data_IF_751525800316
#
_entry.id   IF_751525800316
#
_cell.length_a   1.000
_cell.length_b   1.000
_cell.length_c   1.000
_cell.angle_alpha   90.00
_cell.angle_beta   90.00
_cell.angle_gamma   90.00
#
_symmetry.space_group_name_H-M   'P 1'
#
loop_
_entity.id
_entity.type
_entity.pdbx_description
1 polymer ?
#
# COMPACT_ATOMS: atom_id res chain seq x y z
N UNK A 1 -25.09 9.28 -0.80
CA UNK A 1 -24.39 9.06 0.15
C UNK A 1 -24.74 8.73 0.75
N UNK A 2 -25.00 7.26 1.86
CA UNK A 2 -24.93 6.89 3.20
C UNK A 2 -24.15 6.23 3.93
N UNK A 3 -23.13 6.31 4.91
CA UNK A 3 -22.44 5.41 5.09
C UNK A 3 -23.04 4.73 6.86
N UNK A 4 -23.27 3.43 6.90
CA UNK A 4 -23.43 2.92 8.08
C UNK A 4 -22.33 2.73 8.88
N UNK A 5 -22.52 3.46 10.25
CA UNK A 5 -20.93 3.36 11.07
C UNK A 5 -21.39 1.55 11.90
N UNK A 6 -20.16 0.84 11.98
CA UNK A 6 -20.45 -0.33 12.32
C UNK A 6 -21.01 -0.18 13.72
N UNK A 7 -21.60 -1.51 13.84
CA UNK A 7 -22.32 -1.85 15.56
C UNK A 7 -21.12 -1.74 16.71
N UNK A 8 -21.27 -0.90 17.76
CA UNK A 8 -20.27 -0.86 18.82
C UNK A 8 -20.41 -1.88 19.67
N UNK A 9 -19.31 -2.92 19.89
CA UNK A 9 -19.41 -3.58 20.58
C UNK A 9 -19.26 -3.59 22.07
N UNK A 10 -20.10 -4.38 22.97
CA UNK A 10 -20.37 -5.12 24.34
C UNK A 10 -18.83 -5.19 24.38
N UNK A 11 -18.51 -4.81 25.91
CA UNK A 11 -17.48 -5.06 26.39
C UNK A 11 -17.91 -6.15 27.15
N UNK A 12 -16.76 -7.33 27.35
CA UNK A 12 -17.24 -9.03 27.79
C UNK A 12 -17.17 -9.73 27.10
N UNK A 13 -17.46 -10.76 27.03
CA UNK A 13 -17.42 -11.91 26.13
C UNK A 13 -18.80 -12.37 25.31
N UNK A 14 -18.88 -12.34 23.75
CA UNK A 14 -19.74 -12.24 23.10
C UNK A 14 -20.19 -13.29 22.47
N UNK A 15 -21.16 -13.67 22.23
CA UNK A 15 -21.83 -14.98 21.85
C UNK A 15 -22.17 -14.99 20.00
N UNK A 16 -21.55 -16.10 19.48
CA UNK A 16 -21.12 -16.76 18.12
C UNK A 16 -22.64 -15.65 17.24
N UNK A 17 -23.32 -15.20 17.18
CA UNK A 17 -24.10 -14.56 16.62
C UNK A 17 -23.79 -13.09 16.34
N UNK A 18 -23.42 -12.45 17.19
CA UNK A 18 -23.31 -11.03 17.76
C UNK A 18 -21.78 -10.84 16.97
N UNK A 19 -20.66 -11.61 17.27
CA UNK A 19 -19.45 -11.77 16.48
C UNK A 19 -19.73 -11.42 14.98
N UNK A 20 -21.00 -12.51 14.28
CA UNK A 20 -21.03 -12.14 12.99
C UNK A 20 -22.11 -11.07 12.64
N UNK A 21 -23.00 -10.94 13.26
CA UNK A 21 -23.30 -9.51 13.10
C UNK A 21 -22.40 -8.00 12.84
N UNK A 22 -21.73 -8.38 13.99
CA UNK A 22 -20.52 -7.32 14.04
C UNK A 22 -19.76 -7.45 12.84
N UNK A 23 -19.32 -8.56 12.58
CA UNK A 23 -18.58 -8.64 11.19
C UNK A 23 -18.99 -8.03 9.69
N UNK A 24 -20.09 -8.52 9.79
CA UNK A 24 -21.75 -7.82 8.63
C UNK A 24 -21.40 -6.61 8.54
N UNK A 25 -21.63 -5.67 9.83
CA UNK A 25 -21.64 -4.31 9.84
C UNK A 25 -20.27 -3.87 9.68
N UNK A 26 -19.09 -4.61 9.67
CA UNK A 26 -17.89 -4.28 9.45
C UNK A 26 -17.77 -4.12 7.92
N UNK A 27 -18.54 -5.50 7.26
CA UNK A 27 -18.43 -5.42 5.78
C UNK A 27 -19.36 -4.62 4.92
N UNK A 28 -20.36 -4.19 5.43
CA UNK A 28 -21.40 -3.00 4.43
C UNK A 28 -20.71 -2.12 5.17
N UNK A 29 -20.10 -1.18 6.19
CA UNK A 29 -19.12 0.01 6.13
C UNK A 29 -18.09 -0.47 5.25
N UNK A 30 -17.62 -0.94 5.39
CA UNK A 30 -16.06 -0.88 4.38
C UNK A 30 -16.51 -1.35 2.67
N UNK A 31 -17.78 -1.09 2.34
CA UNK A 31 -18.62 -1.64 0.88
C UNK A 31 -19.04 0.12 0.72
N UNK A 32 -19.18 0.48 1.68
CA UNK A 32 -19.90 2.24 1.96
C UNK A 32 -18.55 3.07 1.34
N UNK A 33 -17.47 2.82 2.50
CA UNK A 33 -16.09 3.61 1.93
C UNK A 33 -15.79 3.51 0.57
N UNK A 34 -15.84 2.49 0.22
CA UNK A 34 -15.36 1.89 -1.59
C UNK A 34 -16.22 2.84 -2.25
N UNK A 35 -17.71 2.77 -2.23
CA UNK A 35 -18.05 3.72 -2.76
C UNK A 35 -18.37 5.00 -2.88
N UNK A 36 -17.38 5.82 -1.23
CA UNK A 36 -17.31 7.11 -1.61
C UNK A 36 -15.99 7.57 -2.26
N UNK A 37 -15.15 6.37 -1.96
CA UNK A 37 -13.79 6.29 -2.86
C UNK A 37 -13.60 6.69 -4.32
N UNK A 38 -14.81 6.20 -5.20
CA UNK A 38 -15.21 5.49 -6.63
C UNK A 38 -15.41 7.61 -6.70
N UNK A 39 -15.93 8.68 -5.78
CA UNK A 39 -16.07 9.17 -6.43
C UNK A 39 -14.89 10.51 -6.03
N UNK A 40 -14.02 9.85 -5.60
CA UNK A 40 -12.68 11.06 -4.98
C UNK A 40 -11.17 10.41 -6.12
N UNK A 41 -10.73 11.81 -6.29
CA UNK A 41 -9.55 11.37 -7.23
C UNK A 41 -8.13 11.27 -6.25
N UNK A 42 -8.23 11.18 -4.73
CA UNK A 42 -7.60 11.35 -3.82
C UNK A 42 -7.18 10.04 -2.80
N UNK A 43 -6.80 9.17 -2.03
CA UNK A 43 -6.86 8.26 -1.34
C UNK A 43 -6.78 9.23 0.42
N UNK A 44 -7.84 8.79 1.08
CA UNK A 44 -7.86 9.22 2.51
C UNK A 44 -7.10 8.51 3.39
N UNK A 45 -6.34 9.03 4.46
CA UNK A 45 -6.02 8.62 5.46
C UNK A 45 -6.73 8.31 6.65
N UNK A 46 -6.59 7.25 7.46
CA UNK A 46 -7.80 7.10 8.17
C UNK A 46 -8.23 8.12 8.66
N UNK A 47 -7.72 9.13 9.62
CA UNK A 47 -7.73 10.56 9.91
C UNK A 47 -9.24 11.48 9.09
N UNK A 48 -8.56 11.26 7.69
CA UNK A 48 -9.53 11.55 6.33
C UNK A 48 -10.74 10.98 6.49
N UNK A 49 -10.78 9.86 6.13
CA UNK A 49 -12.18 8.97 6.56
C UNK A 49 -13.20 9.35 8.03
N UNK A 50 -12.53 9.61 9.10
CA UNK A 50 -13.01 10.23 10.37
C UNK A 50 -13.71 11.29 10.27
N UNK A 51 -13.54 12.58 9.40
CA UNK A 51 -13.82 13.48 8.93
C UNK A 51 -15.44 13.60 7.66
N UNK A 52 -14.82 12.86 7.00
CA UNK A 52 -15.63 12.20 6.24
C UNK A 52 -17.19 11.92 6.82
N UNK A 53 -17.12 10.90 7.99
CA UNK A 53 -18.02 9.93 8.43
C UNK A 53 -18.47 10.95 9.83
N UNK A 54 -18.24 12.11 9.99
CA UNK A 54 -19.09 13.28 10.74
C UNK A 54 -20.23 13.73 10.12
N UNK A 55 -20.53 14.10 8.56
CA UNK A 55 -21.44 13.74 8.36
C UNK A 55 -22.47 13.04 8.15
N UNK A 56 -22.82 11.72 8.37
CA UNK A 56 -22.98 10.17 8.78
C UNK A 56 -22.63 10.07 10.63
N UNK A 57 -22.93 10.94 11.11
CA UNK A 57 -23.26 10.99 12.88
C UNK A 57 -22.08 10.07 13.92
N UNK A 58 -21.05 10.02 12.98
CA UNK A 58 -19.09 10.04 13.65
C UNK A 58 -18.80 11.00 14.65
N UNK A 59 -19.49 10.97 15.94
CA UNK A 59 -18.81 12.31 16.46
C UNK A 59 -17.55 12.46 16.73
N UNK A 60 -16.67 13.97 16.40
CA UNK A 60 -15.45 14.25 17.02
C UNK A 60 -14.79 13.08 17.48
N UNK A 61 -15.22 13.38 19.20
CA UNK A 61 -15.08 12.84 20.33
C UNK A 61 -15.08 11.09 20.43
N UNK A 62 -15.52 10.26 18.81
CA UNK A 62 -15.37 9.20 18.55
C UNK A 62 -14.49 8.79 17.32
N UNK A 63 -13.69 9.79 16.94
CA UNK A 63 -12.40 8.88 15.86
C UNK A 63 -11.59 7.76 16.19
N UNK A 64 -11.38 7.70 17.55
CA UNK A 64 -10.74 6.46 18.10
C UNK A 64 -11.56 5.51 17.39
N UNK A 65 -12.51 5.60 17.65
CA UNK A 65 -13.28 3.80 17.11
C UNK A 65 -13.82 4.68 15.77
N UNK A 66 -14.05 5.20 15.12
CA UNK A 66 -13.49 5.36 13.60
C UNK A 66 -12.30 4.82 13.12
N UNK A 67 -11.10 5.19 13.85
CA UNK A 67 -9.88 4.53 13.31
C UNK A 67 -9.73 2.82 13.56
N UNK A 68 -10.32 2.54 14.79
CA UNK A 68 -10.21 1.04 15.45
C UNK A 68 -11.28 0.16 14.07
N UNK A 69 -11.97 0.96 13.52
CA UNK A 69 -12.64 0.20 12.50
C UNK A 69 -12.22 0.44 11.43
N UNK A 70 -12.02 1.01 10.64
CA UNK A 70 -11.11 1.05 9.68
C UNK A 70 -9.79 0.04 9.74
N UNK A 71 -9.23 0.03 10.51
CA UNK A 71 -7.79 -0.78 11.11
C UNK A 71 -8.55 -2.39 11.30
N UNK A 72 -9.95 -2.86 12.00
CA UNK A 72 -10.55 -3.55 11.79
C UNK A 72 -10.75 -4.27 10.21
N UNK A 73 -11.49 -3.58 9.51
CA UNK A 73 -11.67 -4.17 8.27
C UNK A 73 -10.32 -3.91 7.37
N UNK A 74 -9.48 -3.41 7.20
CA UNK A 74 -7.82 -3.53 6.99
C UNK A 74 -7.48 -5.09 7.17
N UNK A 75 -7.47 -5.04 8.78
CA UNK A 75 -7.15 -6.38 9.24
C UNK A 75 -8.13 -7.56 8.91
N UNK A 76 -9.31 -7.56 8.13
CA UNK A 76 -10.05 -8.41 7.54
C UNK A 76 -10.09 -8.41 5.96
N UNK A 77 -9.30 -8.12 5.40
CA UNK A 77 -9.25 -7.81 4.23
C UNK A 77 -10.84 -7.35 3.34
N UNK A 78 -11.10 -6.62 4.24
CA UNK A 78 -12.66 -6.26 3.24
C UNK A 78 -11.71 -4.36 3.19
N UNK A 79 -10.97 -4.19 3.53
CA UNK A 79 -9.99 -3.01 2.73
C UNK A 79 -8.96 -3.99 2.26
N UNK A 80 -8.29 -3.00 0.63
CA UNK A 80 -7.26 -3.88 0.01
C UNK A 80 -6.06 -2.87 0.43
N UNK A 81 -4.90 -3.47 0.76
CA UNK A 81 -3.65 -2.49 0.99
C UNK A 81 -3.56 -1.32 0.26
N UNK A 82 -3.07 -0.28 0.89
CA UNK A 82 -3.39 1.31 -0.21
C UNK A 82 -4.67 1.52 -0.58
N UNK A 83 -5.79 0.86 -0.22
CA UNK A 83 -6.99 2.06 0.25
C UNK A 83 -6.99 2.77 1.06
N UNK A 84 -5.99 2.67 2.28
CA UNK A 84 -5.71 3.63 3.08
C UNK A 84 -4.19 4.05 3.40
N UNK A 85 -3.73 5.55 2.72
CA UNK A 85 -2.60 6.21 2.69
C UNK A 85 -2.56 6.35 4.17
N UNK A 86 -2.08 5.79 5.44
CA UNK A 86 -1.02 6.66 6.39
C UNK A 86 0.05 6.67 5.92
N UNK A 87 0.52 7.91 6.44
CA UNK A 87 1.91 8.55 6.39
C UNK A 87 3.28 7.99 5.06
N UNK A 88 3.74 9.20 4.38
CA UNK A 88 4.24 8.72 3.13
C UNK A 88 5.34 7.82 3.43
N UNK A 89 5.95 7.63 4.51
CA UNK A 89 7.25 6.63 5.05
C UNK A 89 7.00 5.85 4.82
N UNK A 90 5.85 5.20 3.97
CA UNK A 90 5.69 3.79 3.51
C UNK A 90 5.85 3.31 2.24
N UNK A 91 6.46 4.20 1.59
CA UNK A 91 7.06 4.08 0.10
C UNK A 91 8.10 2.70 0.15
N UNK A 92 7.80 1.89 -0.51
CA UNK A 92 8.76 0.84 -0.38
C UNK A 92 9.58 1.43 -1.98
N UNK A 93 10.32 2.03 -2.21
CA UNK A 93 11.40 2.32 -3.01
C UNK A 93 11.37 0.86 -4.25
N UNK A 94 11.14 1.68 -5.73
CA UNK A 94 11.43 0.48 -6.71
C UNK A 94 10.43 -0.26 -6.77
N UNK A 95 8.95 0.60 -6.86
CA UNK A 95 7.35 -0.27 -7.17
C UNK A 95 6.97 0.54 -8.40
N UNK A 96 6.78 -0.23 -9.35
CA UNK A 96 6.30 0.84 -10.59
C UNK A 96 5.14 1.24 -10.24
N UNK A 97 5.13 2.64 -10.28
CA UNK A 97 4.11 3.48 -9.73
C UNK A 97 2.89 3.87 -10.92
N UNK A 98 1.65 3.03 -10.51
CA UNK A 98 0.64 3.57 -11.05
C UNK A 98 -0.13 4.57 -10.14
N UNK A 99 -0.50 5.74 -10.80
CA UNK A 99 -1.18 6.05 -12.20
C UNK A 99 -1.05 7.60 -12.24
N UNK A 100 -0.26 7.83 -13.58
CA UNK A 100 0.60 8.87 -14.48
C UNK A 100 -0.81 9.39 -14.88
N UNK A 101 -1.37 10.58 -14.84
CA UNK A 101 -2.49 11.09 -15.20
C UNK A 101 -2.03 11.18 -17.58
N UNK A 102 -3.08 11.18 -18.18
CA UNK A 102 -2.67 10.83 -19.50
C UNK A 102 -1.85 11.96 -19.75
N UNK A 103 -2.07 13.44 -19.21
CA UNK A 103 -1.32 14.72 -19.59
C UNK A 103 -0.05 14.51 -19.09
N UNK A 104 -0.17 14.30 -18.20
CA UNK A 104 1.93 13.73 -17.17
C UNK A 104 2.47 12.53 -17.91
N UNK A 105 1.42 11.60 -18.48
CA UNK A 105 1.98 10.33 -18.57
C UNK A 105 2.59 11.13 -20.47
N UNK A 106 2.20 11.83 -21.17
CA UNK A 106 2.16 12.49 -22.33
C UNK A 106 3.84 13.50 -22.35
N UNK A 107 3.53 14.07 -21.32
CA UNK A 107 4.41 15.24 -21.08
C UNK A 107 5.89 14.84 -20.17
N UNK A 108 5.70 13.52 -19.26
CA UNK A 108 6.39 12.87 -19.11
C UNK A 108 7.28 11.85 -20.65
N UNK A 109 6.57 11.25 -21.25
CA UNK A 109 7.28 10.78 -22.75
C UNK A 109 7.53 11.71 -23.21
N UNK A 110 7.35 12.87 -23.54
CA UNK A 110 7.96 13.83 -24.13
C UNK A 110 9.33 14.01 -23.62
N UNK A 111 9.37 14.75 -22.70
CA UNK A 111 10.46 15.00 -21.53
C UNK A 111 11.56 14.15 -21.75
N UNK A 112 11.38 12.35 -21.47
CA UNK A 112 12.33 11.37 -21.63
C UNK A 112 12.69 11.11 -23.06
N UNK A 113 11.74 11.44 -24.30
CA UNK A 113 11.98 11.50 -25.31
C UNK A 113 13.22 12.45 -25.85
N UNK A 114 13.09 13.49 -25.25
CA UNK A 114 14.00 14.43 -25.53
C UNK A 114 15.49 14.48 -24.89
N UNK A 115 15.40 13.58 -23.78
CA UNK A 115 16.56 13.21 -22.60
C UNK A 115 17.08 11.65 -23.14
N UNK A 116 16.43 11.04 -23.64
CA UNK A 116 16.29 9.68 -24.38
C UNK A 116 17.54 9.34 -25.61
N UNK A 117 17.75 10.87 -26.37
CA UNK A 117 18.84 10.71 -26.78
C UNK A 117 20.33 10.46 -26.66
N UNK A 118 20.41 10.96 -25.54
CA UNK A 118 21.80 10.79 -24.72
C UNK A 118 21.89 9.86 -23.95
N UNK A 119 20.47 9.31 -23.10
CA UNK A 119 20.88 8.34 -21.81
C UNK A 119 20.81 6.81 -22.82
N UNK A 120 20.16 6.88 -24.15
CA UNK A 120 19.98 5.59 -25.30
C UNK A 120 21.46 5.71 -25.42
N UNK A 121 22.11 6.50 -26.08
CA UNK A 121 23.54 6.80 -26.95
C UNK A 121 24.66 5.95 -25.43
N UNK A 122 24.35 6.28 -24.38
CA UNK A 122 25.59 5.56 -23.50
C UNK A 122 24.64 4.68 -22.45
N UNK A 123 23.67 4.27 -22.46
CA UNK A 123 23.11 3.31 -21.41
C UNK A 123 23.33 1.70 -21.83
N UNK A 124 23.97 1.35 -23.57
CA UNK A 124 24.45 0.14 -23.68
C UNK A 124 25.69 0.30 -23.25
N UNK A 125 26.35 0.59 -23.02
CA UNK A 125 27.57 0.75 -22.69
C UNK A 125 27.53 0.35 -20.63
N UNK A 126 26.61 0.38 -19.78
CA UNK A 126 25.86 0.24 -18.43
C UNK A 126 25.09 -1.43 -18.52
N UNK A 127 24.78 -1.97 -20.07
CA UNK A 127 24.20 -3.03 -20.05
C UNK A 127 25.02 -4.16 -19.79
N UNK A 128 25.60 -5.09 -19.21
CA UNK A 128 26.40 -6.36 -19.59
C UNK A 128 26.31 -7.79 -20.22
N UNK A 129 24.64 -7.23 -20.31
CA UNK A 129 23.90 -8.80 -21.08
C UNK A 129 23.14 -9.68 -19.91
N UNK A 130 24.06 -9.47 -18.95
CA UNK A 130 23.57 -10.80 -18.22
C UNK A 130 22.41 -10.14 -16.74
N UNK A 131 21.29 -10.15 -16.63
CA UNK A 131 20.18 -9.58 -15.57
C UNK A 131 20.62 -10.69 -14.26
N UNK A 132 21.32 -10.50 -13.14
CA UNK A 132 21.45 -11.28 -12.26
C UNK A 132 20.15 -12.10 -11.89
N UNK A 133 19.52 -12.01 -12.05
CA UNK A 133 17.86 -12.84 -11.78
C UNK A 133 17.44 -13.67 -13.17
N UNK A 134 18.87 -14.12 -14.27
CA UNK A 134 18.09 -14.70 -15.18
C UNK A 134 19.01 -16.18 -14.71
N UNK A 135 19.65 -16.17 -13.83
CA UNK A 135 20.40 -17.50 -13.37
C UNK A 135 19.94 -18.13 -11.50
N UNK A 136 18.86 -17.10 -11.23
CA UNK A 136 18.58 -16.95 -9.81
C UNK A 136 17.18 -18.07 -9.53
N UNK A 137 17.22 -19.07 -9.05
CA UNK A 137 16.42 -19.89 -8.68
C UNK A 137 15.37 -19.58 -7.33
N UNK A 138 15.57 -18.80 -7.07
CA UNK A 138 15.00 -18.03 -5.66
C UNK A 138 15.13 -16.40 -5.60
N UNK A 139 13.66 -16.35 -5.33
CA UNK A 139 13.79 -14.57 -5.06
C UNK A 139 14.06 -14.22 -3.77
N UNK A 140 15.18 -13.20 -3.96
CA UNK A 140 15.73 -12.53 -2.77
C UNK A 140 15.30 -11.17 -2.44
N UNK A 141 14.54 -10.81 -1.47
CA UNK A 141 14.47 -9.25 -0.98
C UNK A 141 15.27 -9.03 0.23
N UNK A 142 15.24 -8.09 0.25
CA UNK A 142 16.65 -7.75 1.85
C UNK A 142 15.43 -6.68 2.74
N UNK A 143 15.19 -7.06 3.84
CA UNK A 143 14.37 -6.52 4.65
C UNK A 143 15.61 -5.74 5.87
N UNK A 144 15.27 -4.62 6.33
CA UNK A 144 16.25 -4.21 7.17
C UNK A 144 15.23 -3.67 8.57
N UNK A 145 15.51 -3.62 9.80
CA UNK A 145 15.07 -3.01 10.90
C UNK A 145 15.75 -1.60 10.95
N UNK A 146 16.40 -1.34 11.02
CA UNK A 146 17.02 0.12 11.10
C UNK A 146 17.70 0.81 9.65
N UNK A 147 16.66 2.16 9.32
CA UNK A 147 17.31 2.89 8.17
C UNK A 147 18.43 3.16 7.78
N UNK A 148 19.58 3.22 8.81
CA UNK A 148 21.01 3.31 8.47
C UNK A 148 21.10 1.70 7.63
N UNK A 149 21.13 0.93 7.87
CA UNK A 149 21.18 -0.45 7.16
C UNK A 149 20.43 -0.78 5.78
N UNK A 150 19.64 0.08 5.59
CA UNK A 150 19.14 0.37 4.14
C UNK A 150 20.19 1.04 3.39
N UNK A 151 20.40 2.42 3.68
CA UNK A 151 21.23 2.93 3.18
C UNK A 151 23.08 2.25 2.68
N UNK A 152 23.30 1.39 3.91
CA UNK A 152 24.71 0.44 4.18
C UNK A 152 24.72 -0.74 2.69
N UNK A 153 22.99 -1.21 2.60
CA UNK A 153 22.83 -2.19 1.38
C UNK A 153 22.36 -1.54 0.35
N UNK A 154 21.97 0.18 -0.11
CA UNK A 154 20.95 0.33 -0.94
C UNK A 154 22.77 0.33 -2.45
N UNK A 155 23.74 0.61 -2.19
CA UNK A 155 24.40 0.24 -3.10
C UNK A 155 24.51 -1.12 -3.71
N UNK A 156 24.27 -1.80 -2.96
CA UNK A 156 24.68 -3.54 -3.35
C UNK A 156 22.96 -3.70 -4.41
N UNK A 157 22.26 -3.45 -3.34
CA UNK A 157 21.07 -3.96 -3.83
C UNK A 157 20.35 -3.02 -5.36
N UNK A 158 20.65 -1.94 -5.50
CA UNK A 158 20.41 -1.21 -6.50
C UNK A 158 21.14 -2.03 -7.88
N UNK A 159 22.67 -2.23 -7.41
CA UNK A 159 23.47 -3.22 -8.42
C UNK A 159 22.89 -4.10 -8.63
N UNK A 160 22.54 -5.00 -8.50
CA UNK A 160 21.68 -6.22 -8.24
C UNK A 160 20.52 -6.13 -8.99
N UNK A 161 19.28 -5.35 -8.28
CA UNK A 161 18.09 -4.88 -8.37
C UNK A 161 17.14 -5.53 -7.60
N UNK A 162 17.22 -5.85 -6.19
CA UNK A 162 17.18 -6.48 -5.09
C UNK A 162 16.47 -5.70 -4.31
N UNK A 163 15.58 -5.68 -4.22
CA UNK A 163 13.84 -5.25 -3.38
C UNK A 163 14.49 -4.90 -2.15
N UNK A 164 14.83 -3.68 -1.51
CA UNK A 164 15.14 -3.33 -0.38
C UNK A 164 14.29 -2.57 0.48
N UNK A 165 13.69 -3.18 1.87
CA UNK A 165 12.59 -2.59 2.66
C UNK A 165 12.84 -2.04 3.90
N UNK A 166 12.05 -1.19 4.88
CA UNK A 166 12.74 -0.96 6.13
C UNK A 166 11.57 -1.59 6.70
N UNK A 167 11.71 -2.39 7.51
CA UNK A 167 10.64 -2.95 8.61
C UNK A 167 10.63 -2.36 10.02
N UNK A 168 10.18 -0.90 10.58
CA UNK A 168 10.15 -0.52 11.64
C UNK A 168 9.02 -1.31 12.28
N UNK A 169 9.51 -1.86 13.77
CA UNK A 169 8.77 -2.81 14.70
C UNK A 169 7.64 -3.92 14.30
N UNK A 170 6.30 -3.97 14.37
CA UNK A 170 5.70 -4.42 13.92
C UNK A 170 5.46 -4.95 12.24
N UNK A 171 5.99 -3.92 11.54
CA UNK A 171 5.69 -3.70 10.04
C UNK A 171 3.87 -3.33 9.73
N UNK A 172 3.88 -2.08 8.75
CA UNK A 172 2.73 -1.72 8.04
C UNK A 172 1.83 -2.93 8.15
N UNK A 173 0.53 -2.84 7.51
CA UNK A 173 -0.06 -4.12 6.74
C UNK A 173 0.15 -4.04 4.86
N UNK A 174 0.60 -2.45 5.07
CA UNK A 174 0.65 -2.03 3.20
C UNK A 174 2.53 -2.52 3.36
N UNK A 175 3.25 -2.73 4.22
CA UNK A 175 4.71 -3.21 3.39
C UNK A 175 4.25 -4.22 3.69
N UNK A 176 3.74 -5.39 4.66
CA UNK A 176 3.31 -6.75 4.17
C UNK A 176 2.77 -7.28 3.41
N UNK A 177 1.73 -6.52 2.86
CA UNK A 177 1.10 -6.56 1.35
C UNK A 177 1.62 -6.72 0.07
N UNK A 178 2.95 -5.25 0.12
CA UNK A 178 3.89 -5.07 -1.07
C UNK A 178 4.90 -6.65 -0.81
N UNK A 179 5.31 -6.95 0.76
CA UNK A 179 6.13 -8.23 0.17
C UNK A 179 5.76 -9.44 -0.04
N UNK A 180 4.12 -9.86 0.12
CA UNK A 180 3.31 -10.52 -0.03
C UNK A 180 3.19 -10.54 -1.89
N UNK A 181 2.64 -9.51 -2.42
CA UNK A 181 2.53 -9.28 -3.92
C UNK A 181 3.73 -9.76 -4.55
N UNK A 182 5.07 -9.06 -4.47
CA UNK A 182 6.32 -9.65 -4.88
C UNK A 182 6.49 -10.53 -4.68
N UNK A 183 6.22 -11.39 -3.60
CA UNK A 183 6.17 -12.89 -3.34
C UNK A 183 5.86 -13.90 -4.62
N UNK A 184 4.22 -13.30 -4.56
CA UNK A 184 3.35 -14.14 -5.35
C UNK A 184 3.74 -13.72 -6.84
N UNK A 185 3.73 -12.97 -7.10
CA UNK A 185 4.64 -12.34 -8.46
C UNK A 185 5.71 -13.08 -9.00
N UNK A 186 6.82 -13.25 -8.23
CA UNK A 186 7.87 -14.23 -8.94
C UNK A 186 7.50 -16.23 -8.14
N UNK A 187 6.76 -16.05 -7.38
CA UNK A 187 6.34 -17.59 -7.37
C UNK A 187 5.46 -18.00 -8.79
N UNK A 188 4.92 -17.32 -9.31
CA UNK A 188 4.01 -17.35 -10.66
C UNK A 188 5.19 -17.20 -11.41
N UNK A 189 6.40 -16.39 -11.97
CA UNK A 189 6.99 -17.04 -12.84
C UNK A 189 8.19 -18.14 -12.80
N UNK A 190 8.40 -18.43 -12.05
CA UNK A 190 9.25 -19.83 -11.79
C UNK A 190 10.33 -19.80 -10.37
#
# INVERSE_FOLDING_TARGET
>A
MNIQLPIKRKRGGQGKKEKERYIDSLRAFAENIKEIQKGLDFHMGSRGWCYAMESFGLKKSDFNYGQECINECRRRGFLKPGFILEDESHIVGQQPDEIESVEGFVEGQYNMWQEAEEYYTESWQLYDGISFWDKQDYYIQLLVEKVDLKSLFMEICEKYKIPVANLHGSGSIEQKAVMAHNFQYHENEG
#
